data_IF_262627696730
#
_entry.id   IF_262627696730
#
_cell.length_a   1.000
_cell.length_b   1.000
_cell.length_c   1.000
_cell.angle_alpha   90.00
_cell.angle_beta   90.00
_cell.angle_gamma   90.00
#
_symmetry.space_group_name_H-M   'P 1'
#
loop_
_entity.id
_entity.type
_entity.pdbx_description
1 polymer ?
#
# COMPACT_ATOMS: atom_id res chain seq x y z
N UNK A 1 3.91 17.66 -8.38
CA UNK A 1 5.28 16.52 -8.56
C UNK A 1 6.35 18.09 -9.07
N UNK A 2 6.70 18.96 -7.88
CA UNK A 2 7.75 19.79 -7.94
C UNK A 2 9.02 19.74 -6.51
N UNK A 3 8.79 19.67 -5.44
CA UNK A 3 9.42 19.09 -4.17
C UNK A 3 10.62 18.09 -4.56
N UNK A 4 10.26 17.27 -5.47
CA UNK A 4 11.18 15.83 -5.60
C UNK A 4 12.84 16.14 -5.82
N UNK A 5 12.65 16.73 -7.26
CA UNK A 5 13.85 17.43 -7.82
C UNK A 5 15.03 18.41 -7.09
N UNK A 6 14.57 18.67 -5.75
CA UNK A 6 15.29 19.96 -5.31
C UNK A 6 16.25 18.96 -3.87
N UNK A 7 15.61 17.94 -4.09
CA UNK A 7 16.48 17.17 -2.68
C UNK A 7 17.32 16.10 -2.66
N UNK A 8 17.62 15.29 -4.17
CA UNK A 8 17.87 14.24 -4.64
C UNK A 8 17.81 13.05 -3.84
N UNK A 9 16.75 13.19 -2.67
CA UNK A 9 16.12 11.81 -2.04
C UNK A 9 15.16 10.81 -2.64
N UNK A 10 15.64 9.86 -3.27
CA UNK A 10 14.51 8.74 -3.78
C UNK A 10 13.41 8.40 -2.33
N UNK A 11 12.59 8.96 -1.86
CA UNK A 11 12.22 9.34 -0.90
C UNK A 11 10.83 7.64 -1.27
N UNK A 12 10.58 6.95 -2.06
CA UNK A 12 9.97 5.66 -2.34
C UNK A 12 10.75 4.31 -1.75
N UNK A 13 11.09 3.93 -0.76
CA UNK A 13 11.62 2.51 -0.30
C UNK A 13 10.32 1.67 -0.54
N UNK A 14 10.49 0.69 -1.52
CA UNK A 14 9.94 -0.50 -2.07
C UNK A 14 9.95 -1.44 -1.18
N UNK A 15 8.99 -1.95 -0.42
CA UNK A 15 8.69 -3.13 0.13
C UNK A 15 8.26 -4.27 -0.32
N UNK A 16 8.53 -5.42 -0.21
CA UNK A 16 7.79 -6.86 -0.85
C UNK A 16 7.28 -7.58 0.66
N UNK A 17 5.69 -7.59 0.48
CA UNK A 17 5.27 -8.22 1.29
C UNK A 17 3.88 -9.30 0.91
N UNK A 18 3.60 -9.99 2.08
CA UNK A 18 2.25 -10.71 1.35
C UNK A 18 0.96 -9.92 1.57
N UNK A 19 -0.07 -9.95 1.10
CA UNK A 19 -1.39 -9.41 1.01
C UNK A 19 -2.33 -10.06 1.47
N UNK A 20 -2.79 -9.58 2.25
CA UNK A 20 -3.40 -10.23 3.60
C UNK A 20 -4.82 -10.47 3.45
N UNK A 21 -5.77 -9.60 2.27
CA UNK A 21 -7.00 -9.24 1.15
C UNK A 21 -6.86 -9.20 0.45
N UNK A 22 -8.08 -9.49 -0.76
CA UNK A 22 -8.19 -8.59 -2.08
C UNK A 22 -8.23 -7.52 -2.31
N UNK A 23 -7.68 -6.34 -3.10
CA UNK A 23 -7.87 -5.13 -3.37
C UNK A 23 -7.96 -5.54 -4.76
N UNK A 24 -9.65 -5.03 -4.88
CA UNK A 24 -10.53 -4.74 -6.24
C UNK A 24 -10.24 -3.51 -6.92
N UNK A 25 -9.64 -3.49 -8.35
CA UNK A 25 -9.75 -2.48 -9.03
C UNK A 25 -10.63 -2.33 -10.71
N UNK A 26 -10.94 -1.40 -10.87
CA UNK A 26 -11.61 -1.33 -12.07
C UNK A 26 -10.98 -0.97 -13.02
N UNK A 27 -11.20 -1.89 -14.24
CA UNK A 27 -10.23 -1.90 -15.50
C UNK A 27 -10.44 -0.03 -15.71
N UNK A 28 -9.48 0.27 -16.43
CA UNK A 28 -9.44 1.63 -17.19
C UNK A 28 -9.36 2.26 -15.72
N UNK A 29 -8.92 2.13 -14.47
CA UNK A 29 -8.53 2.92 -12.87
C UNK A 29 -6.86 2.69 -12.67
N UNK A 30 -6.59 3.44 -12.48
CA UNK A 30 -5.19 2.86 -11.28
C UNK A 30 -5.78 3.30 -9.72
N UNK A 31 -5.78 2.23 -9.33
CA UNK A 31 -6.03 2.55 -8.07
C UNK A 31 -4.98 2.59 -6.90
N UNK A 32 -4.78 3.54 -5.83
CA UNK A 32 -3.52 3.68 -4.86
C UNK A 32 -4.61 3.31 -3.48
N UNK A 33 -4.61 1.89 -3.08
CA UNK A 33 -4.58 1.65 -1.79
C UNK A 33 -3.62 1.62 -1.03
N UNK A 34 -4.62 2.12 0.04
CA UNK A 34 -3.83 2.50 1.41
C UNK A 34 -3.65 1.43 2.36
N UNK A 35 -2.86 1.15 2.80
CA UNK A 35 -2.28 -0.38 3.63
C UNK A 35 -1.50 -0.08 5.29
N UNK A 36 -1.99 -1.04 5.54
CA UNK A 36 -0.68 -1.05 7.14
C UNK A 36 -0.16 -2.48 6.34
N UNK A 37 1.11 -1.95 6.65
CA UNK A 37 2.40 -3.00 6.44
C UNK A 37 2.73 -3.02 8.03
N UNK A 38 2.87 -4.31 8.14
CA UNK A 38 3.47 -5.09 9.25
C UNK A 38 4.10 -6.76 9.48
N UNK A 39 4.77 -7.00 10.31
CA UNK A 39 5.69 -8.01 10.20
C UNK A 39 5.36 -8.87 11.17
N UNK A 40 4.97 -9.88 10.82
CA UNK A 40 4.78 -11.11 11.47
C UNK A 40 6.05 -12.39 11.20
N UNK A 41 6.32 -13.51 11.85
CA UNK A 41 7.32 -14.22 12.15
C UNK A 41 8.57 -14.17 11.23
N UNK A 42 8.68 -12.48 10.62
CA UNK A 42 9.79 -12.13 9.91
C UNK A 42 9.42 -11.98 8.39
N UNK A 43 8.40 -12.34 8.26
CA UNK A 43 7.50 -11.81 7.17
C UNK A 43 6.61 -10.76 7.13
N UNK A 44 6.69 -9.67 6.14
CA UNK A 44 5.99 -8.61 6.28
C UNK A 44 4.76 -9.00 5.13
N UNK A 45 3.61 -8.67 6.17
CA UNK A 45 2.47 -8.65 5.77
C UNK A 45 1.97 -7.25 5.12
N UNK A 46 0.83 -7.29 4.17
CA UNK A 46 0.43 -5.80 3.64
C UNK A 46 -0.89 -6.18 3.93
N UNK A 47 -1.86 -5.40 4.79
CA UNK A 47 -3.20 -5.21 4.45
C UNK A 47 -3.93 -3.98 4.09
N UNK A 48 -4.84 -4.61 3.27
CA UNK A 48 -5.82 -3.07 3.12
C UNK A 48 -6.48 -2.28 3.89
N UNK A 49 -6.69 -1.34 4.17
CA UNK A 49 -7.90 -0.21 4.61
C UNK A 49 -8.69 -0.03 4.33
N UNK A 50 -10.07 -0.40 4.97
CA UNK A 50 -11.34 0.22 4.12
C UNK A 50 -11.69 1.43 3.81
N UNK A 51 -12.23 2.08 3.21
CA UNK A 51 -11.83 3.21 2.27
C UNK A 51 -13.54 3.95 2.46
N UNK A 52 -14.29 2.59 2.73
CA UNK A 52 -15.79 2.96 2.86
C UNK A 52 -16.57 3.48 4.16
N UNK A 53 -17.02 4.72 4.28
CA UNK A 53 -18.22 5.52 5.14
C UNK A 53 -16.77 6.09 6.47
N UNK A 54 -16.82 7.39 6.41
CA UNK A 54 -15.83 8.39 7.62
C UNK A 54 -14.47 8.14 7.77
N UNK A 55 -14.15 7.17 6.90
CA UNK A 55 -13.15 6.11 6.88
C UNK A 55 -11.61 6.58 5.62
N UNK A 56 -11.97 7.71 5.29
CA UNK A 56 -10.97 7.80 3.92
C UNK A 56 -9.94 8.52 4.91
N UNK A 57 -10.22 9.45 6.14
CA UNK A 57 -9.16 10.29 6.63
C UNK A 57 -8.41 9.06 7.78
N UNK A 58 -9.10 7.99 8.70
CA UNK A 58 -8.84 7.33 9.22
C UNK A 58 -7.69 6.27 8.34
N UNK A 59 -7.65 6.15 7.59
CA UNK A 59 -7.10 5.13 6.63
C UNK A 59 -5.34 5.61 6.49
N UNK A 60 -5.64 7.41 6.10
CA UNK A 60 -3.94 7.81 6.37
C UNK A 60 -3.52 8.07 7.17
N UNK A 61 -4.57 8.30 8.39
CA UNK A 61 -3.63 8.10 9.67
C UNK A 61 -3.16 6.62 9.85
N UNK A 62 -3.39 5.77 9.74
CA UNK A 62 -3.06 4.20 10.13
C UNK A 62 -2.65 3.73 8.94
N UNK A 63 -2.27 4.31 7.88
CA UNK A 63 -1.69 3.33 6.84
C UNK A 63 -0.27 3.69 6.92
N UNK A 64 0.94 2.94 6.14
CA UNK A 64 2.16 3.68 6.35
C UNK A 64 2.85 2.94 5.08
N UNK A 65 1.63 2.05 4.24
CA UNK A 65 2.15 2.27 3.20
C UNK A 65 1.05 1.68 1.96
N UNK A 66 1.11 2.27 0.55
CA UNK A 66 0.15 2.54 -0.43
C UNK A 66 0.81 1.16 -1.51
N UNK A 67 -0.05 0.37 -1.71
CA UNK A 67 -0.13 -0.30 -2.89
C UNK A 67 -0.73 0.18 -4.19
N UNK A 68 0.05 0.20 -5.32
CA UNK A 68 -0.59 0.37 -6.72
C UNK A 68 -1.15 -0.55 -7.53
N UNK A 69 -2.44 -0.59 -7.66
CA UNK A 69 -3.12 -1.19 -8.89
C UNK A 69 -3.32 -0.86 -9.87
N UNK A 70 -2.50 -1.21 -11.22
CA UNK A 70 -2.54 -0.21 -12.50
C UNK A 70 -4.02 -1.12 -13.06
N UNK A 71 -4.16 0.48 -14.06
CA UNK A 71 -5.51 0.07 -14.88
C UNK A 71 -5.91 -0.87 -15.58
N UNK A 72 -4.79 -2.08 -15.82
CA UNK A 72 -5.24 -2.84 -16.72
C UNK A 72 -5.43 -3.91 -15.89
N UNK A 73 -5.38 -4.07 -14.46
CA UNK A 73 -5.42 -5.38 -13.45
C UNK A 73 -6.91 -4.58 -12.69
N UNK A 74 -8.20 -6.07 -12.71
CA UNK A 74 -9.37 -6.07 -11.96
C UNK A 74 -8.81 -6.07 -10.68
N UNK A 75 -7.31 -6.32 -10.06
CA UNK A 75 -7.12 -6.18 -8.56
C UNK A 75 -5.94 -7.34 -8.32
N UNK A 76 -5.78 -7.37 -6.92
CA UNK A 76 -5.05 -8.29 -6.33
C UNK A 76 -5.63 -9.40 -5.95
N UNK A 77 -4.95 -10.41 -5.90
CA UNK A 77 -5.82 -11.74 -4.80
C UNK A 77 -4.80 -11.50 -3.19
N UNK A 78 -5.20 -12.05 -2.83
CA UNK A 78 -4.64 -12.37 -1.04
C UNK A 78 -3.73 -13.24 -0.91
N UNK A 79 -2.59 -13.28 -0.73
CA UNK A 79 -1.69 -14.72 -0.65
C UNK A 79 -0.15 -14.31 -1.37
N UNK A 80 -0.69 -13.54 -2.17
CA UNK A 80 0.55 -12.96 -3.49
C UNK A 80 1.65 -12.04 -2.60
N UNK A 81 3.07 -12.44 -3.41
CA UNK A 81 3.82 -11.32 -2.62
C UNK A 81 4.02 -10.31 -3.24
N UNK A 82 4.08 -9.26 -3.23
CA UNK A 82 3.71 -7.50 -3.72
C UNK A 82 4.68 -6.85 -3.52
N UNK A 83 4.63 -5.64 -4.40
CA UNK A 83 5.22 -4.39 -3.98
C UNK A 83 4.50 -3.10 -3.22
N UNK A 84 4.84 -2.98 -2.50
CA UNK A 84 3.91 -1.89 -1.92
C UNK A 84 5.36 -0.37 -1.66
N UNK A 85 4.76 0.85 -1.90
CA UNK A 85 5.78 2.10 -1.62
C UNK A 85 5.12 2.02 -0.04
N UNK A 86 6.25 2.29 0.45
CA UNK A 86 6.66 2.47 2.40
C UNK A 86 6.11 3.80 2.48
N UNK A 87 5.74 4.49 3.42
CA UNK A 87 5.35 5.81 3.50
C UNK A 87 5.08 6.35 5.18
N UNK A 88 5.79 5.44 6.09
CA UNK A 88 5.74 5.23 7.32
C UNK A 88 6.66 4.06 7.75
N UNK A 89 6.72 3.77 8.87
CA UNK A 89 8.13 3.20 9.55
C UNK A 89 6.54 1.94 9.43
N UNK A 90 7.59 0.52 9.45
CA UNK A 90 6.58 -0.72 9.38
C UNK A 90 7.03 -1.37 11.64
N UNK A 91 5.51 -1.32 11.38
CA UNK A 91 5.34 -1.75 12.95
C UNK A 91 5.52 -2.97 13.18
N UNK A 92 5.98 -3.77 14.53
CA UNK A 92 5.80 -4.87 14.49
C UNK A 92 4.94 -5.06 15.84
N UNK A 93 3.99 -5.92 15.55
CA UNK A 93 3.22 -7.18 16.56
C UNK A 93 4.02 -7.70 17.33
#
# INVERSE_FOLDING_TARGET
MYIKKISNFDIYDKINGILDENIHNKIGFTTFQICRAYTVNNRIHIKPLRTTGSGILSSIIYGNSIVMVPDYKEGIEAGNIINAYKIGDIEWD
#
